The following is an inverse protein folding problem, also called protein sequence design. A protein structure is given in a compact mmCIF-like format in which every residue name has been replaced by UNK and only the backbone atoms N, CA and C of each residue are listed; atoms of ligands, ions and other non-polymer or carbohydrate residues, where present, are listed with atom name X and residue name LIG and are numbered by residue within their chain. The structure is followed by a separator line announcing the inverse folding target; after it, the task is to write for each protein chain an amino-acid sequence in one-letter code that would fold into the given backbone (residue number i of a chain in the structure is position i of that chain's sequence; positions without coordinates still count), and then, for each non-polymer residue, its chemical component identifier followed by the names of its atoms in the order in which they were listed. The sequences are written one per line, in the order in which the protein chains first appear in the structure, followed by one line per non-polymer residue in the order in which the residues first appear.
data_IF_379901810075
#
_entry.id   IF_379901810075
#
_cell.length_a   1.000
_cell.length_b   1.000
_cell.length_c   1.000
_cell.angle_alpha   90.00
_cell.angle_beta   90.00
_cell.angle_gamma   90.00
#
_symmetry.space_group_name_H-M   'P 1'
#
loop_
_entity.id
_entity.type
_entity.pdbx_description
1 polymer ?
#
# COMPACT_ATOMS: atom_id res chain seq x y z
N UNK A 1 -24.89 60.85 4.80
CA UNK A 1 -24.94 60.12 5.91
C UNK A 1 -25.06 58.71 5.80
N UNK A 2 -24.05 57.64 5.95
CA UNK A 2 -23.96 56.44 5.96
C UNK A 2 -25.16 55.03 4.98
N UNK A 3 -24.41 55.18 4.10
CA UNK A 3 -24.45 53.90 3.08
C UNK A 3 -24.17 52.55 4.32
N UNK A 4 -24.68 51.34 4.38
CA UNK A 4 -23.79 50.53 4.52
C UNK A 4 -24.90 48.93 4.84
N UNK A 5 -24.50 48.16 4.27
CA UNK A 5 -24.95 46.35 4.53
C UNK A 5 -26.68 46.05 3.81
N UNK A 6 -26.82 45.85 2.44
CA UNK A 6 -26.98 44.21 2.21
C UNK A 6 -26.36 44.06 0.48
N UNK A 7 -25.14 42.91 0.62
CA UNK A 7 -25.06 42.67 -0.24
C UNK A 7 -25.26 40.93 -0.40
N UNK A 8 -26.04 40.30 -1.25
CA UNK A 8 -25.94 38.92 -1.34
C UNK A 8 -24.64 38.47 -1.99
N UNK A 9 -24.09 37.82 -1.44
CA UNK A 9 -22.96 36.82 -1.99
C UNK A 9 -23.17 35.53 -1.85
N UNK A 10 -23.59 34.98 -2.75
CA UNK A 10 -23.37 33.68 -3.49
C UNK A 10 -21.55 33.56 -3.28
N UNK A 11 -21.31 32.70 -2.49
CA UNK A 11 -20.22 32.08 -2.39
C UNK A 11 -20.63 30.57 -2.72
N UNK A 12 -19.67 30.09 -3.75
CA UNK A 12 -19.57 28.57 -4.46
C UNK A 12 -17.79 28.63 -4.86
N UNK A 13 -17.52 28.14 -3.80
CA UNK A 13 -16.05 27.73 -3.29
C UNK A 13 -15.36 26.50 -4.54
N UNK A 14 -14.59 27.33 -5.45
CA UNK A 14 -13.57 26.93 -6.82
C UNK A 14 -12.02 27.07 -5.65
N UNK A 15 -11.76 25.67 -5.86
CA UNK A 15 -10.33 26.18 -5.16
C UNK A 15 -9.24 26.36 -6.26
N UNK A 16 -8.25 26.90 -6.04
CA UNK A 16 -7.14 27.60 -6.96
C UNK A 16 -6.69 26.31 -7.65
N UNK A 17 -7.13 25.25 -8.64
CA UNK A 17 -5.96 24.50 -9.14
C UNK A 17 -5.60 25.15 -10.25
N UNK A 18 -4.12 25.57 -10.06
CA UNK A 18 -3.22 25.91 -11.02
C UNK A 18 -2.89 25.04 -12.86
N UNK A 19 -3.16 25.39 -13.66
CA UNK A 19 -3.50 24.53 -14.62
C UNK A 19 -2.27 24.47 -15.10
N UNK A 20 -1.59 23.29 -14.99
CA UNK A 20 -1.13 22.68 -15.97
C UNK A 20 -1.51 22.27 -16.77
N UNK A 21 -1.77 22.78 -18.17
CA UNK A 21 -2.27 22.32 -18.97
C UNK A 21 -1.67 21.24 -19.80
N UNK A 22 -2.24 20.09 -19.69
CA UNK A 22 -1.64 19.20 -20.72
C UNK A 22 -2.14 19.81 -21.79
N UNK A 23 -1.04 20.16 -22.91
CA UNK A 23 -1.37 20.24 -23.85
C UNK A 23 -2.18 19.47 -24.75
N UNK A 24 -2.89 19.12 -25.28
CA UNK A 24 -3.43 17.82 -26.61
C UNK A 24 -2.25 18.30 -27.60
N UNK A 25 -1.59 17.42 -28.26
CA UNK A 25 -0.87 17.40 -29.21
C UNK A 25 -1.28 18.33 -30.51
N UNK A 26 -0.26 19.38 -30.73
CA UNK A 26 -0.82 19.88 -31.80
C UNK A 26 -0.62 19.19 -32.92
N UNK A 27 -1.38 19.17 -34.45
CA UNK A 27 -1.33 18.48 -35.65
C UNK A 27 -0.20 18.29 -36.20
N UNK A 28 0.73 19.63 -35.97
CA UNK A 28 1.92 19.19 -36.44
C UNK A 28 3.31 18.15 -35.61
N UNK A 29 2.80 17.95 -34.68
CA UNK A 29 3.74 17.15 -33.65
C UNK A 29 3.82 15.44 -34.08
N UNK A 30 5.03 14.47 -33.67
CA UNK A 30 4.74 12.95 -34.03
C UNK A 30 4.22 12.84 -32.61
N UNK A 31 3.17 11.48 -32.91
CA UNK A 31 2.75 10.93 -31.89
C UNK A 31 3.52 10.62 -30.41
N UNK A 32 3.00 10.91 -29.50
CA UNK A 32 3.69 10.59 -28.27
C UNK A 32 3.80 8.80 -27.79
N UNK A 33 5.30 8.49 -27.32
CA UNK A 33 5.67 7.13 -27.42
C UNK A 33 5.67 7.09 -25.51
N UNK A 34 5.22 5.97 -25.25
CA UNK A 34 5.60 5.65 -23.97
C UNK A 34 5.91 4.60 -23.84
N UNK A 35 7.10 4.46 -22.99
CA UNK A 35 7.69 3.05 -22.03
C UNK A 35 6.84 2.74 -21.11
N UNK A 36 6.26 1.26 -20.68
CA UNK A 36 5.50 0.87 -19.78
C UNK A 36 5.81 -0.47 -19.20
N UNK A 37 6.49 -0.80 -17.70
CA UNK A 37 6.28 -2.23 -17.12
C UNK A 37 5.49 -2.66 -17.26
N UNK A 38 6.04 -3.97 -16.84
CA UNK A 38 5.11 -5.07 -16.52
C UNK A 38 4.10 -4.37 -15.23
N UNK A 39 2.91 -4.92 -14.59
CA UNK A 39 1.89 -5.17 -13.35
C UNK A 39 3.05 -5.45 -12.62
N UNK A 40 3.61 -4.64 -11.65
CA UNK A 40 4.55 -4.91 -10.33
C UNK A 40 3.28 -4.82 -9.22
N UNK A 41 3.05 -5.87 -8.83
CA UNK A 41 1.71 -6.11 -8.05
C UNK A 41 0.47 -5.16 -8.14
N UNK A 42 0.13 -3.69 -7.97
CA UNK A 42 -0.65 -3.62 -7.98
C UNK A 42 -0.69 -2.17 -8.94
N UNK A 43 0.58 -1.67 -9.38
CA UNK A 43 1.04 -0.66 -9.60
C UNK A 43 1.50 -1.06 -11.36
N UNK A 44 1.34 -0.15 -12.42
CA UNK A 44 2.09 -0.02 -13.40
C UNK A 44 3.15 1.56 -13.74
N UNK A 45 4.04 1.50 -14.44
CA UNK A 45 4.50 2.33 -14.49
C UNK A 45 4.73 3.21 -15.97
N UNK A 46 4.34 4.27 -16.12
CA UNK A 46 4.56 4.54 -17.59
C UNK A 46 5.28 6.21 -18.04
N UNK A 47 6.27 5.90 -18.45
CA UNK A 47 7.08 7.50 -18.88
C UNK A 47 7.20 7.52 -20.51
N UNK A 48 6.85 9.30 -20.37
CA UNK A 48 6.74 9.16 -21.83
C UNK A 48 8.10 9.11 -22.33
N UNK A 49 8.44 9.10 -23.37
CA UNK A 49 10.07 8.85 -24.12
C UNK A 49 10.26 10.58 -24.92
N UNK A 50 11.33 10.92 -24.46
CA UNK A 50 11.68 12.45 -25.49
C UNK A 50 12.02 12.10 -26.99
N UNK A 51 10.99 12.98 -28.00
CA UNK A 51 10.86 12.66 -29.10
C UNK A 51 12.47 13.41 -29.82
N UNK A 52 13.58 12.66 -30.11
CA UNK A 52 14.74 13.54 -30.68
C UNK A 52 14.80 13.64 -31.47
N UNK A 53 13.76 13.22 -33.06
CA UNK A 53 14.09 13.47 -34.03
C UNK A 53 12.61 13.00 -34.81
N UNK A 54 12.10 13.71 -35.95
CA UNK A 54 11.08 13.22 -36.75
C UNK A 54 10.86 13.73 -38.39
N UNK A 55 9.90 13.11 -39.14
CA UNK A 55 9.75 13.52 -40.09
C UNK A 55 7.70 13.31 -40.47
N UNK A 56 6.90 14.70 -39.70
CA UNK A 56 5.70 14.32 -39.65
C UNK A 56 4.80 15.65 -39.83
N UNK A 57 4.01 15.22 -41.09
CA UNK A 57 3.02 16.49 -41.69
C UNK A 57 3.62 17.59 -42.37
N UNK A 58 4.73 17.64 -42.87
CA UNK A 58 5.14 18.99 -43.36
C UNK A 58 6.52 19.31 -42.67
N UNK A 59 6.74 19.08 -41.24
CA UNK A 59 7.81 19.27 -40.47
C UNK A 59 8.77 18.67 -40.47
N UNK A 60 10.18 18.72 -40.35
CA UNK A 60 11.13 17.73 -40.13
C UNK A 60 11.95 18.38 -39.30
N UNK A 61 12.51 17.41 -38.18
CA UNK A 61 13.69 18.01 -37.32
C UNK A 61 14.45 16.39 -37.54
N UNK A 62 15.85 16.80 -37.71
CA UNK A 62 16.94 16.21 -37.43
C UNK A 62 17.17 14.94 -36.51
N UNK A 63 17.10 13.87 -36.11
CA UNK A 63 17.27 13.08 -34.86
C UNK A 63 18.75 13.54 -34.97
N UNK A 64 19.37 14.25 -33.56
CA UNK A 64 20.64 13.91 -33.25
C UNK A 64 21.33 12.87 -33.14
N UNK A 65 22.71 12.42 -32.80
CA UNK A 65 22.97 11.08 -32.33
C UNK A 65 22.58 10.47 -31.08
N UNK A 66 22.08 9.52 -30.81
CA UNK A 66 21.15 8.99 -29.84
C UNK A 66 22.34 9.59 -28.21
N UNK A 67 23.69 9.64 -28.67
CA UNK A 67 24.15 10.38 -27.47
C UNK A 67 24.68 11.27 -27.25
N UNK A 68 24.24 12.25 -28.20
CA UNK A 68 24.72 13.80 -28.53
C UNK A 68 23.58 14.40 -27.76
N UNK A 69 22.53 13.73 -27.20
CA UNK A 69 21.37 14.29 -26.44
C UNK A 69 21.87 14.17 -24.82
N UNK A 70 22.58 15.44 -24.84
CA UNK A 70 22.62 15.38 -23.24
C UNK A 70 21.60 16.28 -22.19
N UNK A 71 20.83 16.73 -22.57
CA UNK A 71 19.69 16.82 -21.40
C UNK A 71 18.58 16.57 -22.40
N UNK A 72 17.51 16.66 -21.06
CA UNK A 72 16.29 15.70 -21.32
C UNK A 72 15.89 14.76 -21.55
N UNK A 73 16.26 13.69 -21.80
CA UNK A 73 16.05 12.56 -21.99
C UNK A 73 15.62 11.51 -20.66
N UNK A 74 14.41 10.93 -20.66
CA UNK A 74 13.50 10.84 -19.53
C UNK A 74 14.51 9.40 -18.83
N UNK A 75 14.06 9.40 -17.52
CA UNK A 75 14.77 7.95 -16.66
C UNK A 75 13.61 6.97 -16.56
N UNK A 76 13.40 5.78 -17.17
CA UNK A 76 13.17 4.64 -17.00
C UNK A 76 13.64 3.32 -15.91
N UNK A 77 13.10 3.47 -14.70
CA UNK A 77 13.99 2.65 -13.61
C UNK A 77 13.40 1.30 -13.81
N UNK A 78 14.30 0.29 -13.57
CA UNK A 78 13.99 -1.22 -13.60
C UNK A 78 15.17 -2.00 -12.63
N UNK A 79 14.95 -2.70 -11.99
CA UNK A 79 15.88 -3.37 -11.27
C UNK A 79 16.99 -4.37 -11.82
N UNK A 80 16.45 -4.62 -12.94
CA UNK A 80 17.38 -5.68 -13.51
C UNK A 80 16.88 -5.47 -15.05
N UNK A 81 16.78 -6.61 -15.75
CA UNK A 81 16.42 -6.97 -16.93
C UNK A 81 14.85 -7.51 -17.01
N UNK A 82 14.67 -6.40 -17.67
CA UNK A 82 12.97 -6.97 -17.12
C UNK A 82 12.10 -6.76 -19.05
N UNK A 83 11.01 -7.22 -19.15
CA UNK A 83 10.24 -6.73 -20.47
C UNK A 83 9.33 -5.82 -20.32
N UNK A 84 9.45 -4.81 -20.94
CA UNK A 84 8.69 -3.58 -21.18
C UNK A 84 7.79 -3.53 -22.53
N UNK A 85 6.85 -2.63 -22.74
CA UNK A 85 5.93 -2.61 -23.70
C UNK A 85 6.26 -0.83 -23.85
N UNK A 86 6.79 -0.54 -25.14
CA UNK A 86 6.53 1.02 -26.22
C UNK A 86 5.20 0.79 -26.64
N UNK A 87 4.40 1.82 -26.58
CA UNK A 87 3.30 1.93 -27.40
C UNK A 87 3.08 3.64 -27.69
N UNK A 88 2.70 3.67 -28.49
CA UNK A 88 2.37 5.13 -29.58
C UNK A 88 0.72 5.56 -29.00
N UNK A 89 0.47 6.69 -29.15
CA UNK A 89 -0.91 6.89 -29.50
C UNK A 89 -1.58 6.84 -30.98
N UNK A 90 -0.75 6.34 -31.56
CA UNK A 90 -1.02 5.89 -32.93
C UNK A 90 -0.40 4.40 -33.10
N UNK A 91 -0.87 4.08 -33.72
CA UNK A 91 -0.36 2.57 -34.54
C UNK A 91 1.10 2.81 -35.43
N UNK A 92 2.01 2.58 -34.95
CA UNK A 92 3.31 2.22 -35.61
C UNK A 92 3.01 1.07 -36.92
N UNK A 93 3.37 1.25 -37.63
CA UNK A 93 3.80 0.30 -38.90
C UNK A 93 4.95 -0.70 -38.89
N UNK A 94 5.97 -0.06 -38.19
CA UNK A 94 7.22 -0.80 -38.00
C UNK A 94 8.16 -0.21 -36.91
N UNK A 95 8.67 -0.66 -36.24
CA UNK A 95 9.44 -0.29 -34.88
C UNK A 95 11.10 -1.09 -35.06
N UNK A 96 12.04 -0.27 -35.25
CA UNK A 96 13.22 -0.52 -34.64
C UNK A 96 13.89 -0.24 -33.35
N UNK A 97 14.51 -1.01 -32.89
CA UNK A 97 15.00 -0.50 -31.61
C UNK A 97 16.51 -0.64 -31.31
N UNK A 98 17.24 0.47 -31.06
CA UNK A 98 18.65 0.01 -30.34
C UNK A 98 19.12 0.49 -29.19
N UNK A 99 20.38 0.01 -29.01
CA UNK A 99 20.65 0.27 -27.29
C UNK A 99 22.12 0.78 -27.56
N UNK A 100 22.20 1.66 -26.64
CA UNK A 100 23.85 2.18 -26.58
C UNK A 100 24.55 2.11 -25.07
N UNK A 101 25.58 1.89 -24.94
CA UNK A 101 26.16 2.14 -23.71
C UNK A 101 26.82 3.50 -23.70
N UNK A 102 27.48 4.36 -22.18
CA UNK A 102 28.06 5.31 -22.34
C UNK A 102 28.51 5.97 -23.39
N UNK A 103 29.92 4.76 -23.67
CA UNK A 103 30.47 5.33 -24.55
C UNK A 103 30.52 4.84 -26.40
N UNK A 104 29.50 3.97 -26.69
CA UNK A 104 29.12 3.48 -27.56
C UNK A 104 28.98 4.67 -29.12
N UNK A 105 29.60 4.72 -29.85
CA UNK A 105 29.56 5.10 -31.23
C UNK A 105 28.72 4.70 -31.88
N UNK A 106 28.25 3.02 -32.12
CA UNK A 106 27.34 2.84 -32.42
C UNK A 106 26.37 1.51 -31.74
N UNK A 107 25.31 1.56 -32.51
CA UNK A 107 24.09 1.13 -31.43
C UNK A 107 23.63 -0.47 -31.55
N UNK A 108 23.82 -1.06 -30.47
CA UNK A 108 23.29 -2.87 -30.36
C UNK A 108 21.70 -3.00 -30.83
N UNK A 109 21.56 -4.05 -31.58
CA UNK A 109 20.21 -4.25 -32.23
C UNK A 109 19.54 -4.68 -31.18
N UNK A 110 18.13 -4.21 -30.77
CA UNK A 110 17.39 -4.90 -29.40
C UNK A 110 16.41 -5.50 -30.70
N UNK A 111 16.01 -6.79 -30.33
CA UNK A 111 14.98 -7.81 -30.74
C UNK A 111 13.48 -7.57 -30.12
N UNK A 112 12.56 -6.87 -31.19
CA UNK A 112 11.39 -6.44 -30.61
C UNK A 112 9.94 -7.70 -30.81
N UNK A 113 9.35 -8.12 -30.26
CA UNK A 113 8.18 -8.97 -30.56
C UNK A 113 7.04 -8.01 -30.70
N UNK A 114 5.72 -9.01 -30.83
CA UNK A 114 4.38 -8.76 -31.05
C UNK A 114 4.04 -7.15 -31.65
N UNK A 115 4.66 -7.09 -32.71
CA UNK A 115 4.29 -5.13 -33.12
C UNK A 115 2.90 -5.72 -33.58
N UNK A 116 2.05 -4.67 -32.73
CA UNK A 116 0.39 -4.96 -32.95
C UNK A 116 0.08 -3.31 -32.87
N UNK A 117 -1.54 -3.00 -32.86
CA UNK A 117 -1.87 -1.63 -32.98
C UNK A 117 -1.74 -1.51 -31.72
N UNK A 118 -1.10 -1.73 -30.56
CA UNK A 118 -1.02 -1.50 -29.10
C UNK A 118 0.22 -1.66 -28.75
N UNK A 119 1.39 -1.94 -29.36
CA UNK A 119 2.81 -1.27 -29.76
C UNK A 119 3.80 -2.66 -29.79
N UNK A 120 4.91 -2.95 -29.20
CA UNK A 120 5.32 -3.40 -29.34
C UNK A 120 6.37 -3.33 -27.88
N UNK A 121 6.94 -5.04 -28.06
CA UNK A 121 6.99 -5.42 -26.49
C UNK A 121 8.94 -5.81 -26.98
N UNK A 122 9.81 -5.47 -26.00
CA UNK A 122 11.55 -5.65 -25.94
C UNK A 122 11.87 -5.78 -24.32
N UNK A 123 13.15 -6.48 -24.47
CA UNK A 123 13.85 -6.78 -23.13
C UNK A 123 14.59 -4.92 -22.30
N UNK A 124 14.66 -4.62 -21.83
CA UNK A 124 15.51 -3.57 -21.62
C UNK A 124 16.03 -4.12 -20.38
N UNK A 125 17.67 -3.56 -19.97
CA UNK A 125 18.32 -3.55 -18.77
C UNK A 125 19.23 -2.60 -18.27
N UNK A 126 19.44 -2.29 -17.22
CA UNK A 126 19.62 -0.65 -16.53
C UNK A 126 21.23 -0.40 -17.33
N UNK A 127 21.83 0.71 -17.51
CA UNK A 127 23.11 1.33 -17.85
C UNK A 127 22.57 1.63 -19.14
N UNK A 128 22.16 1.29 -19.59
CA UNK A 128 21.61 1.85 -21.81
C UNK A 128 20.46 3.14 -21.56
N UNK A 129 21.09 3.54 -22.86
CA UNK A 129 20.37 4.56 -23.63
C UNK A 129 19.25 3.43 -24.81
N UNK A 130 18.01 4.16 -24.69
CA UNK A 130 17.46 3.24 -25.61
C UNK A 130 16.65 4.33 -27.12
N UNK A 131 17.38 3.98 -28.33
CA UNK A 131 16.86 4.61 -29.47
C UNK A 131 15.51 3.74 -29.93
N UNK A 132 14.39 4.10 -30.14
CA UNK A 132 13.63 3.87 -30.24
C UNK A 132 13.14 4.69 -31.47
N UNK A 133 12.76 3.79 -33.22
CA UNK A 133 12.54 4.67 -34.28
C UNK A 133 11.34 3.82 -34.78
N UNK A 134 9.84 4.47 -34.71
CA UNK A 134 8.93 4.52 -35.31
C UNK A 134 8.78 4.69 -36.38
N UNK A 135 7.80 4.02 -37.46
CA UNK A 135 7.44 4.40 -39.05
C UNK A 135 5.55 4.68 -38.54
N UNK A 136 4.84 5.14 -39.04
CA UNK A 136 3.66 5.34 -39.02
C UNK A 136 3.02 5.73 -40.43
N UNK A 137 2.05 5.95 -40.61
CA UNK A 137 1.36 6.06 -42.04
C UNK A 137 1.52 7.18 -42.71
N UNK A 138 1.59 8.12 -41.73
CA UNK A 138 1.50 9.86 -42.00
C UNK A 138 3.53 10.28 -41.91
N UNK A 139 4.13 9.57 -40.92
CA UNK A 139 5.35 9.91 -41.27
C UNK A 139 6.44 8.63 -40.24
N UNK A 140 7.33 9.16 -39.74
CA UNK A 140 8.18 9.07 -38.51
C UNK A 140 8.86 9.49 -37.51
N UNK A 141 9.62 8.74 -36.21
CA UNK A 141 9.81 9.37 -35.34
C UNK A 141 10.68 8.84 -34.64
N UNK A 142 11.65 9.52 -33.96
CA UNK A 142 13.23 8.61 -33.13
C UNK A 142 12.61 8.93 -31.63
N UNK A 143 12.79 8.04 -30.82
CA UNK A 143 12.62 8.18 -29.27
C UNK A 143 13.87 8.10 -28.23
N UNK A 144 14.03 8.57 -27.54
CA UNK A 144 15.19 8.20 -26.18
C UNK A 144 14.33 7.97 -25.35
N UNK A 145 15.18 7.25 -24.47
CA UNK A 145 15.01 6.84 -22.80
C UNK A 145 16.16 6.46 -22.24
N UNK A 146 16.76 6.75 -21.39
CA UNK A 146 17.83 6.01 -20.27
C UNK A 146 16.88 4.79 -19.62
N UNK A 147 17.32 3.76 -19.67
CA UNK A 147 17.07 2.46 -18.44
C UNK A 147 18.05 2.92 -17.54
N UNK A 148 17.62 3.24 -16.48
CA UNK A 148 18.90 3.02 -15.08
C UNK A 148 17.92 2.15 -14.33
N UNK A 149 18.95 1.19 -13.66
CA UNK A 149 18.89 1.12 -12.25
C UNK A 149 17.74 2.00 -11.62
N UNK A 150 16.77 1.03 -11.20
CA UNK A 150 16.39 1.97 -9.66
C UNK A 150 17.64 2.68 -8.79
N UNK A 151 17.64 4.20 -8.57
CA UNK A 151 18.18 4.58 -8.19
C UNK A 151 18.97 4.16 -6.80
N UNK A 152 17.94 3.09 -6.24
CA UNK A 152 18.74 2.23 -5.00
C UNK A 152 19.92 1.39 -5.44
N UNK A 153 21.02 1.51 -5.96
CA UNK A 153 22.12 1.43 -5.43
C UNK A 153 22.62 2.47 -3.99
N UNK A 154 21.44 1.51 -2.54
CA UNK A 154 21.34 2.03 -1.53
C UNK A 154 22.42 2.06 -0.92
N UNK A 155 23.06 3.06 -0.93
CA UNK A 155 24.29 2.71 0.34
C UNK A 155 23.70 2.02 1.49
N UNK A 156 24.88 0.72 1.61
CA UNK A 156 25.20 0.31 2.41
C UNK A 156 24.63 0.64 3.78
N UNK A 157 23.40 0.79 4.31
CA UNK A 157 23.29 1.86 5.98
C UNK A 157 23.43 0.55 6.84
N UNK A 158 24.79 1.04 7.62
CA UNK A 158 25.14 0.47 9.17
C UNK A 158 24.85 1.33 9.99
N UNK A 159 23.78 0.71 10.78
CA UNK A 159 23.54 1.58 12.17
C UNK A 159 23.84 0.71 13.13
N UNK A 160 24.24 1.13 14.21
CA UNK A 160 24.57 0.40 15.62
C UNK A 160 23.54 0.95 16.57
N UNK A 161 22.88 -0.15 16.78
CA UNK A 161 21.31 0.66 18.04
C UNK A 161 21.17 -1.04 18.92
N UNK A 162 20.39 0.43 20.01
CA UNK A 162 19.60 -0.08 21.58
C UNK A 162 18.52 -0.83 20.94
N UNK A 163 18.24 -2.04 21.44
CA UNK A 163 17.03 -2.87 21.30
C UNK A 163 16.59 -2.44 22.75
N UNK A 164 14.89 -1.82 22.78
CA UNK A 164 14.25 -1.69 23.28
C UNK A 164 12.59 -2.34 23.03
N UNK A 165 12.64 -3.38 24.26
CA UNK A 165 11.00 -3.91 23.62
C UNK A 165 10.00 -3.29 24.10
N UNK A 166 8.73 -2.96 23.21
CA UNK A 166 7.47 -2.38 23.55
C UNK A 166 6.60 -3.21 24.30
N UNK A 167 5.51 -2.36 25.28
CA UNK A 167 4.79 -3.73 25.84
C UNK A 167 4.49 -4.56 25.12
N UNK A 168 3.72 -5.01 23.96
CA UNK A 168 3.90 -5.71 22.93
C UNK A 168 4.80 -6.78 22.47
N UNK A 169 5.45 -6.64 23.51
CA UNK A 169 7.20 -7.00 22.69
C UNK A 169 7.99 -7.14 21.42
N UNK A 170 7.25 -6.04 20.50
CA UNK A 170 7.72 -5.01 19.33
C UNK A 170 9.11 -4.23 19.73
N UNK A 171 10.04 -4.73 18.80
CA UNK A 171 11.25 -4.06 19.40
C UNK A 171 11.16 -2.58 18.63
N UNK A 172 11.44 -1.47 19.74
CA UNK A 172 12.26 -0.19 19.00
C UNK A 172 13.98 -0.53 18.90
N UNK A 173 14.06 -0.09 17.98
CA UNK A 173 15.37 0.55 17.94
C UNK A 173 15.68 1.78 18.49
N UNK A 174 16.85 2.22 18.92
CA UNK A 174 17.48 3.68 19.34
C UNK A 174 18.93 3.86 18.52
N UNK A 175 19.25 4.24 17.59
CA UNK A 175 20.42 4.50 17.03
C UNK A 175 21.41 5.38 18.19
N UNK A 176 22.64 4.53 18.02
CA UNK A 176 23.55 5.10 19.10
C UNK A 176 24.16 6.32 18.90
N UNK A 177 23.87 6.85 17.54
CA UNK A 177 24.91 7.68 17.08
C UNK A 177 23.83 9.07 17.49
N UNK A 178 22.67 8.70 16.63
CA UNK A 178 21.92 10.08 16.60
C UNK A 178 21.14 10.09 17.59
N UNK A 179 21.08 8.95 18.38
CA UNK A 179 19.36 8.72 19.95
C UNK A 179 18.36 8.60 19.43
N UNK A 180 18.01 8.66 17.90
CA UNK A 180 16.56 8.49 17.40
C UNK A 180 16.07 7.12 17.52
N UNK A 181 15.19 7.05 17.81
CA UNK A 181 13.93 5.66 17.59
C UNK A 181 13.52 5.34 16.11
N UNK A 182 13.37 4.41 15.47
CA UNK A 182 13.26 3.53 14.62
C UNK A 182 12.01 2.49 14.57
N UNK A 183 11.58 1.81 14.06
CA UNK A 183 10.94 0.91 14.38
C UNK A 183 11.44 -0.02 12.90
N UNK A 184 12.32 -1.26 13.36
CA UNK A 184 13.18 -2.12 12.25
C UNK A 184 11.58 -2.99 11.39
N UNK A 185 12.13 -3.07 10.31
CA UNK A 185 11.11 -4.49 9.71
C UNK A 185 11.96 -5.47 9.56
N UNK A 186 12.21 -6.60 10.26
CA UNK A 186 12.78 -7.80 10.88
C UNK A 186 13.12 -8.45 10.00
N UNK A 187 14.32 -9.28 9.22
CA UNK A 187 13.87 -10.59 8.99
C UNK A 187 13.70 -11.39 8.67
N UNK A 188 13.21 -12.48 8.29
CA UNK A 188 12.94 -13.80 9.09
C UNK A 188 13.90 -14.77 9.87
N UNK A 189 15.20 -14.44 9.46
CA UNK A 189 15.96 -15.10 10.02
C UNK A 189 17.02 -14.09 11.07
N UNK A 190 16.40 -12.98 11.60
CA UNK A 190 16.76 -11.97 12.87
C UNK A 190 16.90 -12.82 14.27
N UNK A 191 17.62 -13.11 14.88
CA UNK A 191 17.82 -13.44 16.04
C UNK A 191 17.11 -12.73 16.85
N UNK A 192 16.94 -13.97 17.95
CA UNK A 192 16.19 -13.16 19.07
C UNK A 192 16.13 -12.46 19.87
N UNK A 193 15.76 -11.31 20.07
CA UNK A 193 16.20 -9.68 20.57
C UNK A 193 15.87 -9.51 21.89
N UNK A 194 16.24 -8.91 22.67
CA UNK A 194 16.23 -8.92 24.21
C UNK A 194 16.39 -7.30 24.43
N UNK A 195 15.24 -6.36 25.17
CA UNK A 195 15.82 -5.09 25.76
C UNK A 195 17.02 -5.16 26.50
N UNK A 196 17.87 -3.63 26.03
CA UNK A 196 19.14 -3.92 26.09
C UNK A 196 20.38 -4.50 25.25
N UNK A 197 19.95 -5.40 24.39
CA UNK A 197 20.69 -6.12 23.18
C UNK A 197 21.22 -4.81 22.52
N UNK A 198 22.14 -5.07 22.17
CA UNK A 198 23.27 -3.96 21.22
C UNK A 198 23.51 -4.48 19.61
N UNK A 199 22.50 -4.40 18.66
CA UNK A 199 22.31 -4.90 17.37
C UNK A 199 23.13 -3.91 16.58
N UNK A 200 24.39 -4.67 15.60
CA UNK A 200 24.36 -3.89 14.28
C UNK A 200 23.51 -4.64 12.60
N UNK A 201 22.88 -2.81 12.38
CA UNK A 201 21.58 -3.32 11.86
C UNK A 201 22.35 -2.75 10.33
N UNK A 202 21.89 -3.96 9.06
CA UNK A 202 22.59 -3.93 7.60
C UNK A 202 21.30 -3.56 6.61
N UNK A 203 21.21 -2.57 6.38
CA UNK A 203 20.18 -2.87 5.03
C UNK A 203 20.17 -1.65 3.97
N UNK A 204 19.16 -1.59 2.97
CA UNK A 204 19.49 -0.55 2.06
C UNK A 204 19.24 0.79 2.29
N UNK A 205 18.79 1.17 3.59
CA UNK A 205 18.88 2.93 3.60
C UNK A 205 17.63 3.81 3.34
N UNK A 206 16.58 3.02 2.87
CA UNK A 206 15.21 3.91 2.54
C UNK A 206 15.04 4.11 4.02
N UNK A 207 14.44 5.60 4.49
CA UNK A 207 13.92 5.62 5.71
C UNK A 207 12.36 6.60 5.21
N UNK A 208 11.08 5.92 6.10
CA UNK A 208 10.15 6.75 5.51
C UNK A 208 10.07 7.93 6.46
N UNK A 209 9.40 8.61 6.43
CA UNK A 209 9.08 10.60 7.06
C UNK A 209 8.45 10.04 7.50
N UNK A 210 8.69 9.62 9.21
CA UNK A 210 7.73 9.24 10.05
C UNK A 210 8.55 9.61 11.20
N UNK A 211 8.00 9.41 12.80
CA UNK A 211 8.70 9.17 13.43
C UNK A 211 7.84 8.60 14.68
N UNK A 212 8.10 7.38 15.58
CA UNK A 212 9.65 6.69 15.06
C UNK A 212 9.74 6.97 13.76
N UNK A 213 10.79 6.67 13.50
CA UNK A 213 11.46 6.44 12.12
C UNK A 213 11.05 5.04 11.50
N UNK A 214 10.87 4.78 10.03
CA UNK A 214 10.39 3.53 9.86
C UNK A 214 11.55 2.71 8.72
N UNK A 215 11.92 2.05 8.76
CA UNK A 215 13.62 1.16 7.61
C UNK A 215 12.96 -0.31 7.50
N UNK A 216 12.45 -0.39 6.49
CA UNK A 216 11.26 -1.51 5.43
C UNK A 216 12.19 -2.03 4.94
N UNK A 217 13.63 -1.63 4.44
CA UNK A 217 14.68 -2.36 3.64
C UNK A 217 16.30 -2.92 4.77
N UNK A 218 15.65 -3.24 5.46
CA UNK A 218 16.99 -3.99 6.88
C UNK A 218 16.71 -5.17 6.23
N UNK A 219 17.92 -5.96 5.68
CA UNK A 219 18.30 -7.07 5.46
C UNK A 219 19.37 -8.35 6.57
N UNK A 220 19.73 -7.58 7.44
CA UNK A 220 20.41 -8.21 8.81
C UNK A 220 20.50 -7.56 9.64
N UNK A 221 20.50 -8.49 10.91
CA UNK A 221 19.97 -8.15 12.15
C UNK A 221 21.25 -8.68 13.13
N UNK A 222 22.12 -8.37 13.99
CA UNK A 222 23.09 -8.95 14.20
C UNK A 222 23.26 -8.08 16.07
N UNK A 223 22.85 -9.29 16.92
CA UNK A 223 23.72 -8.68 18.12
C UNK A 223 24.84 -8.85 18.03
N UNK A 224 25.86 -7.98 18.67
CA UNK A 224 26.83 -7.52 18.69
C UNK A 224 27.56 -7.43 20.54
N UNK A 225 26.15 -7.14 20.82
CA UNK A 225 26.47 -7.10 22.50
C UNK A 225 25.34 -7.75 23.46
N UNK A 226 25.39 -8.81 24.28
CA UNK A 226 24.61 -8.64 25.16
C UNK A 226 23.90 -7.70 26.37
N UNK A 227 23.62 -6.00 26.00
CA UNK A 227 23.13 -5.67 27.49
C UNK A 227 22.39 -5.87 28.18
N UNK A 228 22.37 -5.18 29.10
CA UNK A 228 21.49 -6.04 30.76
C UNK A 228 20.46 -4.31 29.98
N UNK A 229 18.87 -5.31 31.16
CA UNK A 229 17.68 -4.14 30.65
C UNK A 229 17.88 -2.78 31.23
N UNK A 230 18.72 -2.41 32.32
CA UNK A 230 19.45 -1.31 33.09
C UNK A 230 19.76 -0.07 32.07
N UNK A 231 20.37 -0.51 30.88
CA UNK A 231 21.22 0.51 30.02
C UNK A 231 19.88 0.98 28.70
N UNK A 232 18.92 -0.23 28.95
CA UNK A 232 17.51 0.84 28.14
C UNK A 232 16.75 1.58 29.30
N UNK A 233 16.53 1.49 30.59
CA UNK A 233 15.97 2.20 31.35
C UNK A 233 15.28 3.65 31.00
N UNK A 234 16.40 4.29 30.50
CA UNK A 234 16.39 5.86 30.44
C UNK A 234 15.49 5.86 28.96
N UNK A 235 15.38 5.45 28.45
CA UNK A 235 13.77 4.95 26.92
C UNK A 235 13.11 4.69 27.59
N UNK A 236 12.63 4.51 28.62
CA UNK A 236 11.59 3.93 29.40
C UNK A 236 10.07 4.57 29.11
N UNK A 237 10.31 6.15 29.37
CA UNK A 237 9.48 7.17 28.97
C UNK A 237 9.50 7.15 27.72
N UNK A 238 9.55 7.01 26.81
CA UNK A 238 9.97 7.18 25.26
C UNK A 238 9.13 5.72 24.84
N UNK A 239 9.51 4.51 25.42
CA UNK A 239 8.71 3.46 24.94
C UNK A 239 6.97 3.58 25.72
N UNK A 240 7.22 4.12 26.54
CA UNK A 240 5.75 4.49 27.19
C UNK A 240 4.89 5.32 26.17
N UNK A 241 5.70 6.41 25.62
CA UNK A 241 5.19 7.24 24.83
C UNK A 241 4.17 6.46 23.79
N UNK A 242 5.47 5.89 23.18
CA UNK A 242 5.06 5.29 21.59
C UNK A 242 4.17 3.96 21.55
N UNK A 243 4.03 3.06 22.79
CA UNK A 243 3.00 2.49 23.31
C UNK A 243 2.49 2.52 24.50
N UNK A 244 1.06 2.81 24.28
CA UNK A 244 0.26 2.24 25.64
C UNK A 244 -0.79 0.83 25.38
N UNK A 245 -0.74 0.37 27.21
CA UNK A 245 -1.36 -0.64 26.84
C UNK A 245 -3.02 -0.26 26.35
N UNK A 246 -3.52 -1.41 25.99
CA UNK A 246 -4.89 -1.30 25.94
C UNK A 246 -5.91 -0.98 27.20
N UNK A 247 -6.82 0.43 27.32
CA UNK A 247 -7.73 0.55 28.13
C UNK A 247 -8.35 -0.72 28.34
N UNK A 248 -7.83 -1.57 29.74
CA UNK A 248 -8.65 -2.98 29.97
C UNK A 248 -10.62 -3.07 30.08
N UNK A 249 -10.69 -1.54 30.24
CA UNK A 249 -12.30 -1.43 30.21
C UNK A 249 -12.91 -1.52 28.97
N UNK A 250 -12.13 -1.09 27.89
CA UNK A 250 -12.60 -1.36 26.34
C UNK A 250 -12.76 -2.85 25.91
N UNK A 251 -13.89 -3.03 25.33
CA UNK A 251 -13.97 -4.85 24.62
C UNK A 251 -12.92 -4.62 23.57
N UNK A 252 -12.87 -5.90 23.17
CA UNK A 252 -11.93 -6.08 21.85
C UNK A 252 -12.81 -5.50 20.69
N UNK A 253 -11.55 -4.94 20.17
CA UNK A 253 -12.16 -4.49 18.62
C UNK A 253 -11.65 -5.43 17.62
N UNK A 254 -12.91 -5.01 16.19
CA UNK A 254 -12.38 -6.37 15.23
C UNK A 254 -12.46 -5.69 13.77
N UNK A 255 -11.49 -6.04 13.21
CA UNK A 255 -11.15 -5.37 11.85
C UNK A 255 -11.68 -6.35 10.70
N UNK A 256 -12.60 -6.17 9.71
CA UNK A 256 -12.68 -6.62 8.87
C UNK A 256 -12.45 -6.75 7.25
N UNK A 257 -11.20 -7.78 6.85
CA UNK A 257 -10.76 -7.46 5.87
C UNK A 257 -11.61 -7.80 4.39
N UNK A 258 -11.91 -7.83 3.38
CA UNK A 258 -12.13 -8.25 2.30
C UNK A 258 -11.45 -7.24 1.08
N UNK A 259 -11.64 -8.34 -0.21
CA UNK A 259 -11.32 -7.75 -1.44
C UNK A 259 -12.38 -8.15 -2.62
N UNK A 260 -12.13 -7.36 -3.33
CA UNK A 260 -12.78 -7.53 -4.41
C UNK A 260 -12.16 -7.38 -5.69
N UNK A 261 -12.48 -7.60 -7.03
CA UNK A 261 -11.68 -6.77 -8.40
C UNK A 261 -11.05 -5.75 -8.60
N UNK A 262 -11.57 -4.16 -7.82
CA UNK A 262 -11.74 -3.34 -7.83
C UNK A 262 -10.24 -2.93 -7.02
N UNK A 263 -10.80 -3.29 -5.47
CA UNK A 263 -10.11 -2.97 -3.93
C UNK A 263 -9.60 -3.56 -3.14
N UNK A 264 -8.69 -3.59 -1.80
CA UNK A 264 -8.81 -4.64 -0.86
C UNK A 264 -9.10 -3.26 -0.05
N UNK A 265 -10.11 -3.31 1.15
CA UNK A 265 -10.45 -2.62 2.06
C UNK A 265 -10.54 -3.57 3.30
N UNK A 266 -10.69 -2.60 4.13
CA UNK A 266 -10.65 -2.85 6.14
C UNK A 266 -11.49 -1.90 6.68
N UNK A 267 -12.50 -2.58 6.80
CA UNK A 267 -13.55 -2.09 7.58
C UNK A 267 -13.76 -2.42 9.49
N UNK A 268 -14.29 -1.54 10.29
CA UNK A 268 -14.54 -1.96 11.40
C UNK A 268 -16.22 -2.24 11.72
N UNK A 269 -16.55 -3.40 12.14
CA UNK A 269 -17.42 -3.75 12.25
C UNK A 269 -18.20 -3.13 13.41
N UNK A 270 -19.21 -2.54 13.79
CA UNK A 270 -19.93 -2.40 14.84
C UNK A 270 -20.44 -3.19 16.05
N UNK A 271 -19.07 -2.50 16.87
CA UNK A 271 -19.42 -3.80 18.81
C UNK A 271 -20.96 -3.28 18.91
N UNK A 272 -22.02 -4.26 18.71
CA UNK A 272 -22.94 -3.73 19.13
C UNK A 272 -23.54 -4.03 20.49
N UNK A 273 -23.30 -5.29 21.26
CA UNK A 273 -23.75 -5.53 22.55
C UNK A 273 -22.19 -6.53 22.95
N UNK A 274 -22.38 -6.33 24.17
CA UNK A 274 -20.99 -7.06 24.85
C UNK A 274 -21.05 -7.19 26.49
N UNK A 275 -20.39 -8.09 26.94
CA UNK A 275 -20.12 -8.54 28.55
C UNK A 275 -18.76 -8.85 28.33
N UNK A 276 -18.28 -7.67 29.29
CA UNK A 276 -16.54 -7.44 29.25
C UNK A 276 -16.76 -7.19 30.86
N UNK A 277 -15.28 -8.16 31.43
CA UNK A 277 -14.88 -8.04 32.96
C UNK A 277 -13.26 -7.53 33.00
N UNK A 278 -12.61 -6.50 34.15
CA UNK A 278 -11.80 -6.09 33.86
C UNK A 278 -11.50 -5.63 35.60
N UNK A 279 -10.14 -5.56 35.79
CA UNK A 279 -9.53 -5.23 37.09
C UNK A 279 -9.70 -3.29 37.32
N UNK A 280 -10.02 -3.26 38.09
CA UNK A 280 -10.26 -1.62 38.46
C UNK A 280 -9.99 -2.01 40.42
N UNK A 281 -9.06 -0.84 40.72
CA UNK A 281 -8.71 -0.68 41.84
C UNK A 281 -8.11 -2.23 42.77
N UNK A 282 -8.29 -3.35 41.89
CA UNK A 282 -7.63 -4.52 42.56
C UNK A 282 -8.82 -5.17 43.03
N UNK A 283 -10.05 -4.53 42.49
CA UNK A 283 -11.26 -5.40 42.68
C UNK A 283 -11.76 -6.19 40.79
N UNK A 284 -12.46 -7.15 40.39
CA UNK A 284 -13.13 -7.47 39.26
C UNK A 284 -14.12 -6.69 39.18
N UNK A 285 -14.31 -5.87 37.97
CA UNK A 285 -15.56 -5.00 37.33
C UNK A 285 -15.87 -5.68 36.05
N UNK A 286 -17.71 -6.54 36.29
CA UNK A 286 -17.98 -6.56 34.77
C UNK A 286 -19.25 -5.43 34.48
N UNK A 287 -18.67 -5.05 33.02
CA UNK A 287 -19.74 -4.21 32.80
C UNK A 287 -20.54 -4.95 31.41
N UNK A 288 -21.43 -4.34 31.21
CA UNK A 288 -22.33 -4.62 29.86
C UNK A 288 -23.04 -3.79 28.71
N UNK A 289 -23.34 -3.87 27.15
CA UNK A 289 -24.22 -2.93 26.55
C UNK A 289 -24.93 -4.37 25.83
N UNK A 290 -26.09 -3.83 26.39
CA UNK A 290 -26.75 -4.06 25.78
C UNK A 290 -27.71 -3.59 24.62
N UNK A 291 -27.75 -4.51 23.36
CA UNK A 291 -28.08 -3.80 21.86
C UNK A 291 -29.63 -4.27 21.25
N UNK A 292 -29.70 -3.53 20.44
CA UNK A 292 -31.14 -4.13 19.72
C UNK A 292 -30.34 -5.59 19.34
N UNK A 293 -31.35 -6.48 18.31
CA UNK A 293 -30.77 -7.56 17.35
C UNK A 293 -30.15 -6.69 16.00
N UNK A 294 -29.23 -7.78 15.35
CA UNK A 294 -28.89 -6.88 14.49
C UNK A 294 -29.99 -6.67 13.00
N UNK A 295 -30.96 -7.31 12.93
CA UNK A 295 -31.99 -7.30 12.65
C UNK A 295 -33.18 -6.78 13.12
N UNK A 296 -32.82 -6.00 13.57
CA UNK A 296 -33.26 -4.23 14.22
C UNK A 296 -33.38 -3.07 14.06
N UNK A 297 -31.80 -3.33 14.05
CA UNK A 297 -30.80 -2.12 13.17
C UNK A 297 -30.81 -1.68 12.11
N UNK A 298 -31.28 -0.68 11.49
CA UNK A 298 -31.34 -0.11 10.11
C UNK A 298 -29.81 -0.19 9.51
N UNK A 299 -30.04 -1.12 8.65
CA UNK A 299 -28.41 -1.48 7.13
C UNK A 299 -27.81 -0.11 6.89
N UNK A 300 -28.61 1.34 7.07
CA UNK A 300 -27.75 2.27 6.77
C UNK A 300 -27.30 3.08 7.68
N UNK A 301 -27.42 2.57 9.16
CA UNK A 301 -26.50 2.61 10.49
C UNK A 301 -25.69 1.51 10.17
N UNK A 302 -25.23 0.62 9.69
CA UNK A 302 -24.62 -0.24 9.82
C UNK A 302 -23.13 -0.11 8.80
N UNK A 303 -21.92 -0.55 9.18
CA UNK A 303 -20.51 -0.51 8.35
C UNK A 303 -21.03 -1.55 6.96
N UNK A 304 -20.69 -1.26 6.45
CA UNK A 304 -20.74 -1.85 4.70
C UNK A 304 -19.71 -2.22 4.26
N UNK A 305 -19.80 -3.91 3.94
CA UNK A 305 -19.14 -4.52 3.06
C UNK A 305 -20.08 -4.30 1.46
N UNK A 306 -19.13 -3.16 0.84
CA UNK A 306 -19.84 -3.21 -0.53
C UNK A 306 -18.62 -4.07 -1.57
N UNK A 307 -19.88 -4.96 -1.63
CA UNK A 307 -19.43 -6.27 -2.37
C UNK A 307 -21.20 -6.81 -3.48
N UNK A 308 -20.80 -6.65 -4.65
CA UNK A 308 -22.03 -6.73 -5.69
C UNK A 308 -21.67 -8.36 -5.24
N UNK A 309 -21.10 -9.39 -5.44
CA UNK A 309 -21.36 -10.53 -5.05
C UNK A 309 -20.64 -11.28 -3.94
N UNK A 310 -20.52 -12.76 -3.70
CA UNK A 310 -20.54 -13.49 -2.80
C UNK A 310 -18.59 -12.90 -2.44
N UNK A 311 -18.02 -12.37 -1.51
CA UNK A 311 -16.89 -12.36 -1.08
C UNK A 311 -16.20 -13.02 -0.02
N UNK A 312 -15.16 -13.73 -0.04
CA UNK A 312 -14.64 -13.79 1.53
C UNK A 312 -13.79 -12.94 1.92
N UNK A 313 -14.38 -13.26 3.64
CA UNK A 313 -14.16 -12.23 4.78
C UNK A 313 -12.91 -12.61 5.22
N UNK A 314 -11.88 -12.12 5.68
CA UNK A 314 -11.23 -12.14 7.51
C UNK A 314 -10.85 -11.23 8.34
N UNK A 315 -11.74 -11.54 9.36
CA UNK A 315 -12.14 -10.59 10.82
C UNK A 315 -11.05 -10.71 11.75
N UNK A 316 -10.10 -10.08 11.81
CA UNK A 316 -8.85 -10.31 13.06
C UNK A 316 -9.07 -9.27 14.23
N UNK A 317 -8.60 -9.74 15.60
CA UNK A 317 -9.15 -9.17 16.65
C UNK A 317 -8.27 -7.95 17.28
N UNK A 318 -8.23 -7.42 18.16
CA UNK A 318 -6.84 -6.94 18.89
C UNK A 318 -6.75 -7.39 20.21
N UNK A 319 -7.03 -8.68 20.64
CA UNK A 319 -6.99 -9.41 21.49
C UNK A 319 -7.49 -10.62 21.07
N UNK A 320 -6.87 -11.82 21.31
CA UNK A 320 -7.08 -12.92 20.49
C UNK A 320 -8.42 -13.57 21.17
N UNK A 321 -8.91 -14.41 20.67
CA UNK A 321 -10.06 -14.95 20.96
C UNK A 321 -10.22 -16.44 21.37
N UNK A 322 -11.23 -16.90 22.23
CA UNK A 322 -10.69 -17.69 23.07
C UNK A 322 -11.44 -18.90 22.18
N UNK A 323 -11.42 -19.99 21.96
CA UNK A 323 -12.22 -21.46 21.68
C UNK A 323 -12.38 -21.97 23.03
N UNK A 324 -13.93 -22.40 23.79
CA UNK A 324 -13.86 -22.75 24.40
C UNK A 324 -14.88 -24.19 24.42
N UNK A 325 -14.34 -25.62 24.75
CA UNK A 325 -15.53 -26.74 24.72
C UNK A 325 -16.86 -26.86 25.28
N UNK A 326 -17.21 -25.79 25.93
CA UNK A 326 -19.01 -25.42 26.41
C UNK A 326 -19.50 -25.00 25.41
N UNK A 327 -19.44 -25.27 23.90
CA UNK A 327 -20.19 -24.93 22.57
C UNK A 327 -20.72 -23.35 22.67
N UNK A 328 -19.84 -22.60 22.55
CA UNK A 328 -19.27 -20.97 22.55
C UNK A 328 -18.76 -20.79 21.45
N UNK A 329 -18.76 -20.81 20.22
CA UNK A 329 -17.99 -20.96 18.78
C UNK A 329 -17.87 -19.06 18.65
N UNK A 330 -17.15 -18.44 17.78
CA UNK A 330 -17.40 -17.55 16.98
C UNK A 330 -18.98 -17.96 16.38
N UNK A 331 -19.69 -17.58 16.54
CA UNK A 331 -21.02 -17.95 15.90
C UNK A 331 -21.46 -16.42 14.90
N UNK A 332 -21.52 -16.65 13.78
CA UNK A 332 -22.04 -15.87 12.59
C UNK A 332 -23.30 -16.30 11.89
N UNK A 333 -24.18 -15.74 12.08
CA UNK A 333 -25.59 -15.54 11.98
C UNK A 333 -25.99 -14.08 10.81
N UNK A 334 -26.58 -14.47 9.66
CA UNK A 334 -27.25 -13.53 8.51
C UNK A 334 -28.37 -13.47 8.53
N UNK A 335 -29.02 -12.47 8.79
CA UNK A 335 -30.61 -11.90 8.39
C UNK A 335 -31.10 -11.42 7.01
N UNK A 336 -31.32 -11.40 6.58
CA UNK A 336 -32.09 -10.75 5.01
C UNK A 336 -32.38 -9.09 5.36
N UNK A 337 -31.62 -8.77 4.77
CA UNK A 337 -32.14 -7.09 4.76
C UNK A 337 -33.39 -6.44 3.74
N UNK A 338 -34.05 -7.49 3.55
CA UNK A 338 -35.33 -6.60 3.47
C UNK A 338 -36.51 -7.48 3.86
N UNK A 339 -36.16 -9.07 4.63
CA UNK A 339 -36.94 -9.59 5.37
C UNK A 339 -36.70 -9.84 7.08
N UNK A 340 -37.13 -9.13 7.74
CA UNK A 340 -36.62 -9.10 9.06
C UNK A 340 -37.26 -10.12 9.87
N UNK A 341 -38.36 -10.27 9.54
CA UNK A 341 -39.40 -11.73 10.24
C UNK A 341 -38.87 -13.18 9.93
N UNK A 342 -37.85 -13.04 8.79
CA UNK A 342 -37.32 -13.80 8.67
C UNK A 342 -36.04 -14.59 9.79
N UNK A 343 -36.35 -15.50 9.98
CA UNK A 343 -35.50 -16.10 11.41
C UNK A 343 -33.35 -15.91 11.22
N UNK A 344 -32.72 -16.00 12.02
CA UNK A 344 -31.40 -16.02 11.77
C UNK A 344 -31.02 -17.20 11.18
N UNK A 345 -29.77 -16.83 9.57
CA UNK A 345 -29.27 -18.58 8.83
C UNK A 345 -28.16 -18.31 9.90
N UNK A 346 -27.35 -19.61 9.91
CA UNK A 346 -26.08 -19.59 10.32
C UNK A 346 -25.27 -19.90 9.45
N UNK A 347 -23.92 -19.32 9.73
CA UNK A 347 -22.68 -19.13 8.53
C UNK A 347 -21.60 -19.70 9.32
N UNK A 348 -21.18 -20.47 8.54
CA UNK A 348 -19.92 -21.23 8.34
C UNK A 348 -18.78 -20.43 8.67
N UNK A 349 -17.88 -20.69 10.32
CA UNK A 349 -16.88 -19.71 10.33
C UNK A 349 -15.92 -20.40 10.18
N UNK A 350 -14.55 -20.04 9.90
CA UNK A 350 -13.46 -21.05 10.62
C UNK A 350 -12.56 -20.11 11.39
N UNK A 351 -11.73 -20.37 12.49
CA UNK A 351 -10.88 -19.98 13.20
C UNK A 351 -9.83 -20.15 12.71
N UNK A 352 -8.69 -19.40 12.23
CA UNK A 352 -7.30 -19.58 11.99
C UNK A 352 -6.60 -18.80 12.47
N UNK A 353 -5.76 -19.14 13.04
CA UNK A 353 -3.86 -18.20 13.57
C UNK A 353 -5.06 -16.56 14.44
N UNK A 354 -5.85 -16.48 14.75
CA UNK A 354 -6.37 -15.70 15.37
C UNK A 354 -7.59 -15.17 14.96
N UNK A 355 -7.84 -15.56 13.68
CA UNK A 355 -8.69 -14.53 12.95
C UNK A 355 -9.77 -15.24 11.98
N UNK A 356 -11.01 -14.97 11.92
CA UNK A 356 -12.00 -15.54 11.64
C UNK A 356 -12.62 -15.26 10.14
N UNK A 357 -12.34 -16.67 9.15
CA UNK A 357 -12.26 -16.68 7.72
C UNK A 357 -13.87 -17.16 7.72
N UNK A 358 -14.78 -16.50 7.07
CA UNK A 358 -15.92 -16.62 6.29
C UNK A 358 -16.53 -16.32 4.72
N UNK A 359 -17.12 -17.06 4.14
CA UNK A 359 -17.93 -16.16 3.13
C UNK A 359 -19.33 -15.45 3.32
N UNK A 360 -19.30 -13.74 2.73
CA UNK A 360 -20.30 -12.79 3.10
C UNK A 360 -21.16 -12.29 1.44
N UNK A 361 -22.53 -12.67 1.44
CA UNK A 361 -23.17 -12.47 0.72
C UNK A 361 -24.06 -10.91 0.84
N UNK A 362 -24.24 -10.14 -0.51
CA UNK A 362 -24.98 -9.08 -0.69
C UNK A 362 -26.31 -9.50 -0.49
N UNK A 363 -27.27 -8.56 0.38
CA UNK A 363 -28.63 -8.34 0.89
C UNK A 363 -28.57 -8.99 2.16
N UNK A 364 -27.99 -9.18 2.94
CA UNK A 364 -27.55 -9.98 4.11
C UNK A 364 -27.05 -8.31 5.31
N UNK A 365 -27.40 -8.39 6.62
CA UNK A 365 -27.14 -8.17 7.93
C UNK A 365 -26.45 -9.27 8.49
N UNK A 366 -25.32 -9.41 8.73
CA UNK A 366 -24.35 -10.14 9.92
C UNK A 366 -24.30 -10.13 11.11
N UNK A 367 -24.21 -10.89 12.24
CA UNK A 367 -24.04 -11.05 13.38
C UNK A 367 -22.33 -11.95 13.61
N UNK A 368 -21.69 -11.48 14.22
CA UNK A 368 -20.86 -12.40 14.65
C UNK A 368 -20.17 -12.25 16.34
N UNK A 369 -20.53 -13.04 17.43
CA UNK A 369 -20.43 -13.48 18.17
C UNK A 369 -18.94 -13.87 18.70
N UNK A 370 -18.34 -13.36 19.18
CA UNK A 370 -17.10 -14.03 19.92
C UNK A 370 -16.67 -13.76 21.07
N UNK A 371 -15.74 -14.72 21.82
CA UNK A 371 -15.22 -14.56 22.86
C UNK A 371 -14.01 -14.12 23.11
N UNK A 372 -13.64 -13.69 24.74
CA UNK A 372 -12.10 -13.60 24.47
C UNK A 372 -12.10 -13.56 26.01
N UNK A 373 -11.13 -13.96 26.60
CA UNK A 373 -10.66 -14.11 28.20
C UNK A 373 -11.68 -13.19 29.29
N UNK A 374 -11.88 -12.14 28.64
CA UNK A 374 -12.33 -10.43 29.69
C UNK A 374 -13.85 -11.03 29.47
N UNK A 375 -14.35 -11.29 28.54
CA UNK A 375 -15.65 -11.51 27.99
C UNK A 375 -16.39 -11.92 26.48
N UNK A 376 -17.40 -11.29 26.27
CA UNK A 376 -17.70 -11.76 24.98
C UNK A 376 -18.15 -10.14 23.86
N UNK A 377 -17.91 -10.63 22.91
CA UNK A 377 -18.35 -8.57 22.32
C UNK A 377 -19.05 -9.81 20.10
N UNK A 378 -20.53 -9.19 20.34
CA UNK A 378 -21.43 -9.67 19.27
C UNK A 378 -20.65 -7.67 18.22
N UNK A 379 -20.27 -8.25 17.03
CA UNK A 379 -20.26 -7.42 16.20
C UNK A 379 -21.01 -7.68 14.87
N UNK A 380 -21.61 -6.53 14.63
CA UNK A 380 -22.64 -6.55 13.19
C UNK A 380 -22.13 -5.74 12.10
N UNK A 381 -22.44 -5.91 10.90
CA UNK A 381 -22.49 -5.44 9.95
C UNK A 381 -23.19 -5.79 8.64
N UNK A 382 -23.30 -5.10 7.49
CA UNK A 382 -24.18 -5.40 6.54
C UNK A 382 -23.08 -5.43 5.24
N UNK A 383 -23.95 -6.35 3.95
CA UNK A 383 -23.14 -6.47 2.65
C UNK A 383 -24.13 -6.43 2.01
N UNK A 384 -23.58 -5.23 0.71
CA UNK A 384 -24.59 -4.83 -0.17
C UNK A 384 -24.14 -4.68 -1.94
#
# INVERSE_FOLDING_TARGET
MKALRELVFCVLALPLAATLAACAPQAWEPPPGTMQSGWRGSSMIGINMLVSGYTWDGGTSDAAAPMDVGEGVPHFEVEGAETVRVYFSQAATDVDVARYSADAEEGEPVAVSGITSDGVTLEVEPGWRYAVSAQFEDGSADYLIDVVSDGSAQEEFTSTAMVVLLGNGEPLFIDRETESPYYPTLPDDAPELATGNIVRVTGNGIMLESYPGQYPGITKVEVIEEGSPEDAEKYAELAAQLWQPKDPSEPAIATLEYRTEEASVSLFPLANAWTWSYEQNGDTVTASNDAPAANQIDATDLPEVAAGETVEVTMAFDLPPVESDDSRWPEAARYPENDLETGAEAVDVTLSGGALEFAVEPGWRYRVDVAFDAGQVSYVFTVR
#
